data_IF_718357863818
#
_entry.id   IF_718357863818
#
_cell.length_a   1.000
_cell.length_b   1.000
_cell.length_c   1.000
_cell.angle_alpha   90.00
_cell.angle_beta   90.00
_cell.angle_gamma   90.00
#
_symmetry.space_group_name_H-M   'P 1'
#
loop_
_entity.id
_entity.type
_entity.pdbx_description
1 polymer ?
#
# COMPACT_ATOMS: atom_id res chain seq x y z
N UNK A 1 -12.10 0.19 11.40
CA UNK A 1 -12.30 1.60 10.31
C UNK A 1 -11.07 1.63 9.32
N UNK A 2 -11.85 2.11 7.74
CA UNK A 2 -10.66 2.06 7.31
C UNK A 2 -9.39 3.61 7.14
N UNK A 3 -9.88 4.58 7.78
CA UNK A 3 -9.01 5.54 8.25
C UNK A 3 -7.81 4.76 9.49
N UNK A 4 -8.36 4.06 10.02
CA UNK A 4 -7.40 3.10 11.12
C UNK A 4 -6.67 2.02 10.34
N UNK A 5 -6.69 1.71 9.51
CA UNK A 5 -6.50 0.82 9.05
C UNK A 5 -5.26 1.75 8.27
N UNK A 6 -5.65 2.46 7.12
CA UNK A 6 -4.53 3.32 6.82
C UNK A 6 -3.49 3.83 7.57
N UNK A 7 -3.59 4.21 8.74
CA UNK A 7 -2.73 4.89 9.59
C UNK A 7 -1.59 3.84 10.05
N UNK A 8 -2.51 2.61 10.63
CA UNK A 8 -1.61 1.92 11.00
C UNK A 8 -0.95 1.26 9.57
N UNK A 9 -0.95 0.85 8.94
CA UNK A 9 -0.46 0.36 7.64
C UNK A 9 0.98 1.02 7.13
N UNK A 10 0.45 2.33 7.30
CA UNK A 10 1.79 3.37 6.77
C UNK A 10 2.67 3.36 7.54
N UNK A 11 2.10 3.62 8.92
CA UNK A 11 2.68 3.70 10.21
C UNK A 11 3.82 2.68 9.82
N UNK A 12 3.75 1.28 9.91
CA UNK A 12 4.54 0.33 9.47
C UNK A 12 5.23 0.09 8.48
N UNK A 13 4.43 0.45 7.31
CA UNK A 13 5.29 0.78 6.13
C UNK A 13 6.84 1.83 6.22
N UNK A 14 6.28 2.56 6.49
CA UNK A 14 7.19 4.03 6.87
C UNK A 14 8.20 3.35 7.76
N UNK A 15 8.02 2.69 8.88
CA UNK A 15 9.02 2.04 9.87
C UNK A 15 9.82 1.34 9.09
N UNK A 16 9.66 0.29 7.80
CA UNK A 16 10.63 -0.10 7.11
C UNK A 16 11.48 0.40 5.84
N UNK A 17 10.61 1.33 5.79
CA UNK A 17 11.53 2.56 4.36
C UNK A 17 12.78 3.20 5.17
N UNK A 18 13.20 3.79 6.50
CA UNK A 18 13.62 4.38 7.23
C UNK A 18 13.84 5.71 6.67
N UNK A 19 14.62 6.68 7.47
CA UNK A 19 14.55 8.09 6.80
C UNK A 19 14.28 8.84 5.84
N UNK A 20 15.13 8.06 4.74
CA UNK A 20 15.37 8.77 3.85
C UNK A 20 14.49 8.33 2.82
N UNK A 21 13.97 6.75 2.85
CA UNK A 21 13.00 6.08 1.99
C UNK A 21 11.36 6.65 2.25
N UNK A 22 11.13 7.34 3.73
CA UNK A 22 9.62 7.87 4.18
C UNK A 22 8.91 8.57 2.99
N UNK A 23 9.47 9.89 2.45
CA UNK A 23 8.63 10.62 1.35
C UNK A 23 8.27 9.96 -0.07
N UNK A 24 9.22 8.84 -0.09
CA UNK A 24 8.82 8.16 -1.74
C UNK A 24 8.04 7.32 -1.29
N UNK A 25 8.50 6.29 -0.35
CA UNK A 25 7.66 4.98 0.21
C UNK A 25 5.89 5.93 0.01
N UNK A 26 5.63 6.96 0.61
CA UNK A 26 4.53 7.28 0.87
C UNK A 26 3.83 8.08 0.14
N UNK A 27 4.61 8.70 -0.76
CA UNK A 27 3.65 8.99 -2.13
C UNK A 27 3.53 7.77 -2.95
N UNK A 28 4.74 7.18 -2.97
CA UNK A 28 4.09 5.90 -4.11
C UNK A 28 2.37 4.78 -3.13
N UNK A 29 2.67 4.75 -2.12
CA UNK A 29 1.68 4.15 -1.48
C UNK A 29 -0.05 5.25 -1.76
N UNK A 30 0.36 6.38 -1.83
CA UNK A 30 -0.61 7.13 -2.02
C UNK A 30 -0.99 7.19 -3.16
N UNK A 31 -0.59 6.90 -3.80
CA UNK A 31 -1.10 6.65 -5.58
C UNK A 31 -1.89 5.57 -5.60
N UNK A 32 -1.60 4.62 -4.59
CA UNK A 32 -2.93 3.59 -5.07
C UNK A 32 -3.94 3.68 -4.16
N UNK A 33 -4.11 4.07 -3.15
CA UNK A 33 -5.23 4.87 -2.37
C UNK A 33 -6.35 6.15 -3.03
N UNK A 34 -5.42 6.52 -4.29
CA UNK A 34 -5.72 7.76 -4.77
C UNK A 34 -7.04 6.90 -6.24
N UNK A 35 -6.32 6.11 -6.73
CA UNK A 35 -7.88 5.07 -7.71
C UNK A 35 -9.11 5.30 -6.91
N UNK A 36 -9.83 4.91 -8.35
CA UNK A 36 -11.32 5.12 -7.88
C UNK A 36 -12.14 3.67 -8.40
N UNK A 37 -11.24 2.74 -8.46
CA UNK A 37 -11.79 1.45 -8.27
C UNK A 37 -11.15 0.34 -7.78
N UNK A 38 -11.09 -0.52 -7.64
CA UNK A 38 -10.54 -1.79 -7.02
C UNK A 38 -9.71 -2.50 -7.76
N UNK A 39 -10.02 -2.62 -9.20
CA UNK A 39 -8.97 -3.02 -10.12
C UNK A 39 -7.80 -2.24 -10.70
N UNK A 40 -8.07 -1.21 -10.12
CA UNK A 40 -7.00 0.02 -10.58
C UNK A 40 -5.83 -0.16 -9.27
N UNK A 41 -6.56 0.22 -8.19
CA UNK A 41 -6.02 -0.15 -6.29
C UNK A 41 -5.52 -0.70 -6.71
N UNK A 42 -5.63 -2.22 -6.70
CA UNK A 42 -4.52 -3.80 -6.71
C UNK A 42 -3.81 -3.37 -7.76
N UNK A 43 -3.74 -3.49 -8.76
CA UNK A 43 -2.49 -2.96 -9.94
C UNK A 43 -1.53 -2.27 -9.74
N UNK A 44 -1.93 -0.75 -9.09
CA UNK A 44 -1.14 0.23 -8.65
C UNK A 44 -0.61 -0.19 -7.31
N UNK A 45 -0.99 -1.11 -6.39
CA UNK A 45 -0.84 -1.56 -5.10
C UNK A 45 0.87 -2.57 -5.57
N UNK A 46 0.24 -3.54 -6.50
CA UNK A 46 1.13 -4.35 -6.81
C UNK A 46 2.75 -3.78 -7.58
N UNK A 47 2.07 -2.90 -8.54
CA UNK A 47 3.43 -2.17 -9.29
C UNK A 47 4.19 -1.18 -7.94
N UNK A 48 3.69 -0.79 -7.14
CA UNK A 48 4.76 -0.17 -6.27
C UNK A 48 5.16 -1.55 -5.48
N UNK A 49 4.53 -2.30 -4.92
CA UNK A 49 5.24 -3.26 -4.27
C UNK A 49 6.31 -3.54 -5.31
N UNK A 50 6.22 -3.88 -6.32
CA UNK A 50 7.36 -4.76 -7.44
C UNK A 50 8.64 -2.81 -7.97
N UNK A 51 8.26 -1.81 -7.62
CA UNK A 51 9.15 -0.84 -8.17
C UNK A 51 9.87 -1.11 -6.66
N UNK A 52 9.49 -1.53 -5.22
CA UNK A 52 10.15 -1.29 -4.09
C UNK A 52 11.10 -2.53 -3.69
N UNK A 53 10.50 -3.40 -4.50
CA UNK A 53 10.82 -5.06 -4.27
C UNK A 53 12.91 -5.24 -3.75
N UNK A 54 13.19 -4.45 -5.12
CA UNK A 54 14.73 -4.54 -5.11
C UNK A 54 15.43 -3.68 -4.22
N UNK A 55 15.19 -2.97 -3.49
CA UNK A 55 15.21 -1.66 -2.56
C UNK A 55 15.22 -2.48 -1.08
N UNK A 56 13.38 -2.43 -1.08
CA UNK A 56 13.26 -2.96 0.10
C UNK A 56 12.16 -3.92 0.21
N UNK A 57 12.95 -5.26 0.32
CA UNK A 57 11.97 -6.43 0.14
C UNK A 57 11.04 -6.68 1.04
N UNK A 58 11.32 -6.05 2.20
CA UNK A 58 10.37 -6.92 3.29
C UNK A 58 9.42 -5.56 3.61
N UNK A 59 9.38 -4.72 3.02
CA UNK A 59 8.07 -3.42 2.71
C UNK A 59 7.23 -4.56 0.96
N UNK A 60 7.94 -4.25 0.72
CA UNK A 60 7.09 -5.17 -1.01
C UNK A 60 6.56 -6.53 -0.15
N UNK A 61 7.01 -7.42 0.88
CA UNK A 61 6.63 -8.11 1.22
C UNK A 61 5.49 -7.68 2.22
N UNK A 62 5.72 -6.49 2.70
CA UNK A 62 4.27 -6.48 4.10
C UNK A 62 2.99 -5.84 2.56
N UNK A 63 3.65 -5.30 1.76
CA UNK A 63 2.70 -4.77 0.64
C UNK A 63 1.89 -6.13 0.25
N UNK A 64 2.59 -7.36 -0.20
CA UNK A 64 1.83 -8.00 -0.97
C UNK A 64 1.10 -8.80 0.23
N UNK A 65 1.29 -9.38 1.30
CA UNK A 65 0.34 -9.33 2.42
C UNK A 65 -0.61 -8.59 2.61
N UNK A 66 -0.68 -7.51 2.49
CA UNK A 66 -1.72 -6.42 3.20
C UNK A 66 -2.75 -6.07 1.98
N UNK A 67 -2.30 -6.32 0.83
CA UNK A 67 -3.38 -6.07 -0.31
C UNK A 67 -4.59 -6.37 0.06
N UNK A 68 -4.84 -7.56 0.19
CA UNK A 68 -6.88 -7.84 0.41
C UNK A 68 -7.41 -7.34 1.36
N UNK A 69 -6.53 -6.95 2.62
CA UNK A 69 -6.71 -6.27 3.91
C UNK A 69 -7.15 -4.92 3.84
N UNK A 70 -5.96 -4.39 2.87
CA UNK A 70 -6.21 -2.83 2.18
C UNK A 70 -7.30 -2.29 1.30
N UNK A 71 -7.34 -3.33 0.22
CA UNK A 71 -8.93 -3.13 -0.45
C UNK A 71 -10.00 -3.16 0.31
N UNK A 72 -10.09 -3.95 1.04
CA UNK A 72 -11.35 -4.58 1.80
C UNK A 72 -11.61 -3.13 2.53
N UNK A 73 -10.64 -2.60 3.14
CA UNK A 73 -10.86 -0.82 3.81
C UNK A 73 -11.19 -0.02 3.30
N UNK A 74 -10.81 -0.11 1.79
CA UNK A 74 -10.33 1.26 0.77
C UNK A 74 -11.81 1.11 0.30
N UNK A 75 -13.11 0.44 0.78
CA UNK A 75 -14.83 1.47 0.22
C UNK A 75 -15.45 0.76 -1.31
N UNK A 76 -14.08 0.18 -1.58
CA UNK A 76 -14.82 -0.40 -3.05
C UNK A 76 -16.09 -1.78 -2.93
N UNK A 77 -16.58 -1.75 -3.98
CA UNK A 77 -17.62 -2.71 -3.77
C UNK A 77 -17.12 -4.25 -3.84
N UNK A 78 -17.80 -5.23 -2.94
CA UNK A 78 -17.13 -6.07 -2.50
C UNK A 78 -17.23 -6.92 -3.75
N UNK A 79 -16.39 -7.25 -3.98
CA UNK A 79 -15.98 -8.28 -5.29
C UNK A 79 -16.77 -9.75 -4.99
N UNK A 80 -17.33 -10.38 -5.97
CA UNK A 80 -18.09 -11.75 -5.34
C UNK A 80 -17.79 -12.59 -6.82
#
# INVERSE_FOLDING_TARGET
TWQRCRVHFMRNALAHAGKSGRRVVSAFIATAFAQDDAAMASKQWRSVADQLRPKLPRLATLMDDAEPDVLAYMGFPAQH
#
